data_IF_008592520856
#
_entry.id   IF_008592520856
#
_cell.length_a   1.000
_cell.length_b   1.000
_cell.length_c   1.000
_cell.angle_alpha   90.00
_cell.angle_beta   90.00
_cell.angle_gamma   90.00
#
_symmetry.space_group_name_H-M   'P 1'
#
loop_
_entity.id
_entity.type
_entity.pdbx_description
1 polymer ?
#
# COMPACT_ATOMS: atom_id res chain seq x y z
N UNK A 1 0.15 -22.66 6.53
CA UNK A 1 0.95 -21.66 5.36
C UNK A 1 -0.35 -20.34 4.86
N UNK A 2 -1.28 -20.31 5.17
CA UNK A 2 -2.60 -19.19 4.54
C UNK A 2 -2.52 -18.19 5.51
N UNK A 3 -2.28 -18.63 6.80
CA UNK A 3 -2.82 -17.62 8.44
C UNK A 3 -1.41 -17.01 8.12
N UNK A 4 -0.45 -17.15 8.47
CA UNK A 4 0.74 -16.51 8.40
C UNK A 4 1.29 -15.22 6.98
N UNK A 5 0.86 -15.39 6.02
CA UNK A 5 0.52 -14.86 4.94
C UNK A 5 -0.12 -13.41 5.68
N UNK A 6 -1.52 -13.68 5.86
CA UNK A 6 -2.45 -12.45 6.84
C UNK A 6 -1.51 -11.43 7.71
N UNK A 7 -1.03 -12.28 8.82
CA UNK A 7 -0.19 -11.49 9.72
C UNK A 7 0.53 -10.78 9.10
N UNK A 8 1.24 -11.35 8.45
CA UNK A 8 2.66 -10.62 7.51
C UNK A 8 2.41 -9.15 6.42
N UNK A 9 1.43 -9.73 5.97
CA UNK A 9 0.71 -8.76 5.22
C UNK A 9 0.16 -7.77 5.76
N UNK A 10 -0.75 -8.05 6.99
CA UNK A 10 -1.45 -7.35 8.05
C UNK A 10 -0.14 -6.16 8.90
N UNK A 11 0.78 -6.76 9.36
CA UNK A 11 2.22 -5.50 9.51
C UNK A 11 2.84 -4.60 9.01
N UNK A 12 2.70 -5.08 7.62
CA UNK A 12 3.12 -4.45 6.64
C UNK A 12 2.06 -3.55 5.93
N UNK A 13 0.63 -3.68 6.15
CA UNK A 13 -0.13 -2.54 5.83
C UNK A 13 -0.28 -1.64 6.97
N UNK A 14 0.15 -2.05 7.89
CA UNK A 14 -0.02 -1.28 9.90
C UNK A 14 1.14 -0.16 9.41
N UNK A 15 2.45 -1.07 9.12
CA UNK A 15 3.44 -0.06 8.94
C UNK A 15 3.25 1.42 7.85
N UNK A 16 2.83 0.70 6.53
CA UNK A 16 2.13 1.74 5.70
C UNK A 16 1.12 3.06 6.51
N UNK A 17 0.73 2.00 7.30
CA UNK A 17 -0.18 3.21 7.60
C UNK A 17 0.03 4.27 8.83
N UNK A 18 1.42 3.81 9.53
CA UNK A 18 1.75 4.82 10.61
C UNK A 18 2.75 5.53 10.16
N UNK A 19 3.23 5.70 8.53
CA UNK A 19 3.67 7.24 8.33
C UNK A 19 3.42 7.95 7.81
N UNK A 20 1.83 7.91 7.29
CA UNK A 20 0.95 9.05 7.24
C UNK A 20 1.13 10.49 8.41
N UNK A 21 0.91 11.19 7.73
CA UNK A 21 0.91 12.66 8.30
C UNK A 21 -0.06 13.54 7.70
N UNK A 22 -0.44 14.83 8.67
CA UNK A 22 -0.96 15.48 8.86
C UNK A 22 -0.87 16.66 7.24
N UNK A 23 -1.85 17.07 6.21
CA UNK A 23 -1.78 17.40 5.45
C UNK A 23 -2.51 18.82 5.55
N UNK A 24 -1.92 19.68 4.69
CA UNK A 24 -2.29 21.31 4.68
C UNK A 24 -2.47 20.87 3.01
N UNK A 25 -3.36 22.45 2.63
CA UNK A 25 -3.92 22.64 0.94
C UNK A 25 -2.77 22.57 -0.10
N UNK A 26 -2.72 21.71 -1.02
CA UNK A 26 -1.60 21.85 -1.81
C UNK A 26 -0.63 20.61 -1.47
N UNK A 27 -1.03 19.98 -0.14
CA UNK A 27 -0.06 18.70 0.00
C UNK A 27 -0.75 17.54 -0.92
N UNK A 28 0.08 16.28 -1.62
CA UNK A 28 -0.20 15.21 -2.46
C UNK A 28 0.73 14.48 -2.23
N UNK A 29 0.07 13.16 -1.73
CA UNK A 29 0.83 11.58 -1.31
C UNK A 29 0.66 11.16 -3.48
N UNK A 30 1.61 10.99 -3.34
CA UNK A 30 1.76 9.29 -4.60
C UNK A 30 1.83 8.13 -3.65
N UNK A 31 1.52 7.16 -4.25
CA UNK A 31 1.92 6.18 -4.18
C UNK A 31 2.09 5.35 -5.36
N UNK A 32 3.62 5.01 -5.83
CA UNK A 32 4.04 4.65 -6.32
C UNK A 32 4.62 3.23 -6.97
N UNK A 33 4.49 2.08 -7.85
CA UNK A 33 4.94 1.10 -7.74
C UNK A 33 5.19 0.74 -8.45
N UNK A 34 6.88 0.29 -8.78
CA UNK A 34 8.51 0.42 -9.97
C UNK A 34 8.95 -1.30 -9.64
N UNK A 35 8.97 -1.98 -10.90
CA UNK A 35 9.52 -3.37 -10.93
C UNK A 35 10.79 -3.28 -10.68
N UNK A 36 11.50 -3.83 -9.53
CA UNK A 36 12.48 -3.81 -8.79
C UNK A 36 13.00 -2.93 -7.78
N UNK A 37 11.72 -1.81 -7.31
CA UNK A 37 11.85 -0.70 -6.39
C UNK A 37 10.75 -1.06 -5.49
N UNK A 38 10.03 -1.50 -5.71
CA UNK A 38 8.72 -2.37 -4.50
C UNK A 38 7.76 -0.71 -4.73
N UNK A 39 7.01 -1.15 -3.41
CA UNK A 39 6.01 0.26 -3.38
C UNK A 39 6.64 0.99 -2.62
N UNK A 40 6.23 2.63 -3.31
CA UNK A 40 6.78 3.60 -2.00
C UNK A 40 5.66 4.66 -2.07
N UNK A 41 5.56 4.96 -0.88
CA UNK A 41 4.50 6.23 -0.28
C UNK A 41 5.05 7.35 -0.36
N UNK A 42 4.69 8.60 -1.26
CA UNK A 42 5.83 9.56 -0.95
C UNK A 42 4.92 11.07 -1.06
N UNK A 43 5.10 11.94 -0.29
CA UNK A 43 4.17 13.21 0.34
C UNK A 43 4.76 14.32 -0.58
N UNK A 44 5.12 14.66 -1.43
CA UNK A 44 5.30 16.15 -2.24
C UNK A 44 6.42 15.65 -2.96
N UNK A 45 7.05 14.55 -3.56
CA UNK A 45 7.80 14.03 -3.73
C UNK A 45 9.06 13.53 -2.17
N UNK A 46 8.84 13.68 -1.09
CA UNK A 46 9.70 12.89 0.08
C UNK A 46 8.93 11.76 -0.13
N UNK A 47 9.83 10.31 0.19
CA UNK A 47 9.59 9.32 -0.22
C UNK A 47 8.86 8.85 1.91
N UNK A 48 8.14 8.40 2.07
CA UNK A 48 7.84 8.32 3.44
C UNK A 48 7.88 6.84 4.04
N UNK A 49 7.70 5.87 2.85
CA UNK A 49 7.43 4.52 2.68
C UNK A 49 8.09 3.94 1.74
N UNK A 50 8.75 2.99 1.87
CA UNK A 50 9.40 1.79 0.47
C UNK A 50 9.27 0.75 1.39
N UNK A 51 8.62 -0.58 0.40
CA UNK A 51 8.50 -1.76 0.60
C UNK A 51 9.15 -2.20 -0.62
N UNK A 52 9.82 -3.43 -0.90
CA UNK A 52 10.41 -4.44 -1.96
C UNK A 52 8.80 -5.88 -1.95
N UNK A 53 7.63 -5.89 -1.13
CA UNK A 53 7.06 -6.49 -0.89
C UNK A 53 5.68 -6.53 -1.59
N UNK A 54 5.60 -7.76 -2.90
CA UNK A 54 5.31 -7.59 -4.08
C UNK A 54 3.40 -7.85 -3.69
N UNK A 55 3.48 -8.46 -2.80
CA UNK A 55 2.08 -8.91 -2.02
C UNK A 55 1.74 -7.85 -1.16
N UNK A 56 2.08 -7.03 -0.76
CA UNK A 56 1.84 -6.20 -0.26
C UNK A 56 1.37 -4.55 -1.61
N UNK A 57 2.54 -4.51 -2.64
CA UNK A 57 2.08 -3.55 -3.66
C UNK A 57 0.78 -4.18 -4.02
N UNK A 58 0.75 -6.15 -4.70
CA UNK A 58 -0.61 -6.43 -5.29
C UNK A 58 -1.95 -5.77 -3.88
N UNK A 59 -1.57 -6.38 -3.18
CA UNK A 59 -2.97 -5.79 -1.86
C UNK A 59 -3.36 -4.78 -1.81
N UNK A 60 -2.22 -3.77 -2.14
CA UNK A 60 -2.74 -2.45 -1.80
C UNK A 60 -3.27 -1.57 -2.60
N UNK A 61 -2.23 -1.58 -4.38
CA UNK A 61 -3.06 -1.39 -5.53
C UNK A 61 -3.78 -1.92 -6.30
N UNK A 62 -4.23 -3.36 -6.04
CA UNK A 62 -5.47 -3.89 -6.15
C UNK A 62 -6.42 -3.18 -5.87
N UNK A 63 -6.52 -2.76 -4.59
CA UNK A 63 -7.75 -1.84 -4.12
C UNK A 63 -8.16 -1.16 -5.46
N UNK A 64 -7.70 -0.22 -5.75
CA UNK A 64 -8.05 0.36 -7.20
C UNK A 64 -7.57 0.18 -8.39
N UNK A 65 -7.10 -0.76 -8.73
CA UNK A 65 -6.22 -0.98 -10.20
C UNK A 65 -6.74 -2.69 -10.63
N UNK A 66 -7.67 -2.96 -10.12
CA UNK A 66 -7.52 -4.82 -10.35
C UNK A 66 -9.05 -4.88 -11.31
N UNK A 67 -8.91 -5.28 -12.33
CA UNK A 67 -10.11 -5.59 -13.59
C UNK A 67 -11.69 -5.57 -12.04
N UNK A 68 -11.67 -6.46 -11.16
CA UNK A 68 -12.51 -6.75 -10.25
C UNK A 68 -12.31 -5.86 -8.81
N UNK A 69 -11.87 -4.96 -8.59
CA UNK A 69 -11.50 -3.74 -7.55
C UNK A 69 -11.62 -4.51 -6.36
N UNK A 70 -11.00 -4.39 -5.09
CA UNK A 70 -11.48 -4.79 -3.75
C UNK A 70 -12.40 -6.21 -3.71
N UNK A 71 -11.84 -7.35 -3.62
CA UNK A 71 -12.12 -8.88 -3.45
C UNK A 71 -13.42 -8.78 -3.04
N UNK A 72 -14.72 -9.77 -4.26
CA UNK A 72 -15.83 -9.49 -3.33
C UNK A 72 -16.49 -9.85 -2.01
N UNK A 73 -15.13 -10.68 -1.56
CA UNK A 73 -14.79 -11.23 0.05
C UNK A 73 -15.08 -10.13 1.41
N UNK A 74 -14.83 -8.86 0.82
CA UNK A 74 -15.02 -7.75 1.75
C UNK A 74 -16.39 -7.21 2.06
N UNK A 75 -17.42 -7.32 0.82
CA UNK A 75 -18.78 -6.95 0.86
C UNK A 75 -19.57 -7.92 1.79
N UNK A 76 -19.35 -8.49 2.22
CA UNK A 76 -19.91 -9.96 3.19
C UNK A 76 -19.63 -9.07 4.60
#
# INVERSE_FOLDING_TARGET
>A
ARQHISDRLKSEVDKLHAVFRNIHSGDRYALDFRPGRGLNLEINGEVLFSSNDDELARAYLGIWLAPKGLSERLLE
#
